data_IF_599828205109
#
_entry.id   IF_599828205109
#
_cell.length_a   1.000
_cell.length_b   1.000
_cell.length_c   1.000
_cell.angle_alpha   90.00
_cell.angle_beta   90.00
_cell.angle_gamma   90.00
#
_symmetry.space_group_name_H-M   'P 1'
#
loop_
_entity.id
_entity.type
_entity.pdbx_description
1 polymer ?
#
# COMPACT_ATOMS: atom_id res chain seq x y z
N UNK A 1 -13.77 -12.02 37.23
CA UNK A 1 -14.63 -12.18 35.98
C UNK A 1 -14.86 -10.83 35.37
N UNK A 2 -15.11 -9.81 35.77
CA UNK A 2 -15.49 -8.95 35.61
C UNK A 2 -13.95 -7.81 34.89
N UNK A 3 -13.04 -8.18 35.50
CA UNK A 3 -11.07 -7.56 34.75
C UNK A 3 -11.60 -7.31 33.71
N UNK A 4 -11.27 -5.29 33.17
CA UNK A 4 -10.66 -5.53 31.38
C UNK A 4 -9.87 -6.47 30.84
N UNK A 5 -10.15 -6.81 29.31
CA UNK A 5 -8.92 -7.19 28.89
C UNK A 5 -8.39 -6.16 27.50
N UNK A 6 -7.08 -6.20 27.28
CA UNK A 6 -7.13 -5.37 26.73
C UNK A 6 -7.67 -5.76 25.32
N UNK A 7 -8.23 -4.73 24.32
CA UNK A 7 -8.90 -4.82 22.93
C UNK A 7 -8.08 -5.48 22.12
N UNK A 8 -7.05 -4.67 22.34
CA UNK A 8 -6.02 -4.83 21.03
C UNK A 8 -4.91 -6.00 21.98
N UNK A 9 -4.33 -6.48 20.74
CA UNK A 9 -3.63 -7.96 21.21
C UNK A 9 -2.00 -7.77 20.29
N UNK A 10 -2.11 -7.31 19.24
CA UNK A 10 -1.11 -6.86 18.87
C UNK A 10 -0.22 -5.75 19.60
N UNK A 11 1.50 -5.43 19.06
CA UNK A 11 2.12 -4.73 19.45
C UNK A 11 2.29 -4.24 18.28
N UNK A 12 2.34 -2.90 18.21
CA UNK A 12 2.80 -1.70 17.03
C UNK A 12 4.06 -1.49 17.28
N UNK A 13 5.39 -1.89 16.28
CA UNK A 13 6.36 -1.35 16.16
C UNK A 13 6.55 0.07 16.11
N UNK A 14 7.47 0.06 16.88
CA UNK A 14 7.87 1.10 17.77
C UNK A 14 8.31 2.47 16.84
N UNK A 15 9.03 2.05 15.99
CA UNK A 15 9.32 2.68 14.72
C UNK A 15 7.84 3.34 13.49
N UNK A 16 6.54 3.09 14.25
CA UNK A 16 5.73 3.05 13.14
C UNK A 16 5.09 4.37 13.43
N UNK A 17 4.98 4.63 15.15
CA UNK A 17 4.40 5.43 15.86
C UNK A 17 3.91 6.87 15.36
N UNK A 18 5.42 7.28 14.85
CA UNK A 18 5.36 9.12 14.34
C UNK A 18 5.87 8.71 12.63
N UNK A 19 5.49 7.61 11.99
CA UNK A 19 6.19 7.59 11.17
C UNK A 19 5.28 8.49 9.94
N UNK A 20 6.07 8.53 8.76
CA UNK A 20 5.53 9.21 7.35
C UNK A 20 5.93 8.27 6.44
N UNK A 21 4.54 7.78 6.04
CA UNK A 21 4.34 6.87 4.87
C UNK A 21 4.42 7.35 2.83
N UNK A 22 4.79 6.65 2.16
CA UNK A 22 5.39 7.28 0.89
C UNK A 22 5.18 5.68 0.16
N UNK A 23 4.17 6.15 -0.28
CA UNK A 23 3.25 4.98 -1.62
C UNK A 23 4.26 5.63 -2.62
N UNK A 24 5.05 4.11 -3.20
CA UNK A 24 5.86 4.33 -4.55
C UNK A 24 5.50 2.93 -5.92
N UNK A 25 5.09 4.07 -6.55
CA UNK A 25 4.69 3.20 -8.00
C UNK A 25 6.14 2.74 -8.89
N UNK A 26 6.48 1.65 -8.33
CA UNK A 26 8.25 1.26 -9.14
C UNK A 26 8.06 1.69 -10.50
N UNK A 27 7.20 1.27 -10.94
CA UNK A 27 6.81 1.68 -12.61
C UNK A 27 6.96 3.14 -13.50
N UNK A 28 6.33 4.15 -12.50
CA UNK A 28 6.61 5.12 -12.54
C UNK A 28 7.01 6.11 -11.66
N UNK A 29 7.91 5.31 -10.82
CA UNK A 29 8.99 6.15 -10.22
C UNK A 29 9.94 6.89 -11.03
N UNK A 30 10.98 6.23 -11.78
CA UNK A 30 12.23 6.74 -12.57
C UNK A 30 11.57 6.16 -13.91
N UNK A 31 12.60 6.94 -14.83
CA UNK A 31 12.15 6.14 -16.10
C UNK A 31 12.49 4.92 -16.33
N UNK A 32 13.56 4.31 -15.81
CA UNK A 32 13.61 2.94 -15.98
C UNK A 32 12.77 2.13 -15.17
N UNK A 33 11.99 2.45 -13.55
CA UNK A 33 10.94 2.16 -13.04
C UNK A 33 11.45 0.42 -12.81
N UNK A 34 12.78 0.42 -11.79
CA UNK A 34 13.34 -0.59 -11.71
C UNK A 34 13.73 0.04 -10.15
N UNK A 35 13.79 -1.56 -9.19
CA UNK A 35 14.37 -1.26 -8.01
C UNK A 35 15.92 -0.26 -7.40
N UNK A 36 16.69 -0.81 -8.45
CA UNK A 36 18.00 -0.19 -8.09
C UNK A 36 17.81 1.48 -8.60
N UNK A 37 16.80 1.81 -9.50
CA UNK A 37 16.66 2.74 -10.00
C UNK A 37 16.42 3.74 -9.28
N UNK A 38 15.19 3.40 -8.20
CA UNK A 38 14.37 3.78 -6.92
C UNK A 38 15.59 3.51 -5.54
N UNK A 39 16.15 3.04 -5.31
CA UNK A 39 17.31 3.28 -4.55
C UNK A 39 18.01 3.61 -4.56
N UNK A 40 18.67 4.91 -5.57
CA UNK A 40 19.33 5.86 -5.95
C UNK A 40 18.68 7.21 -5.22
N UNK A 41 17.53 7.24 -4.99
CA UNK A 41 16.30 8.31 -4.36
C UNK A 41 16.28 8.17 -2.82
N UNK A 42 17.08 7.30 -2.70
CA UNK A 42 16.42 6.78 -0.95
C UNK A 42 17.37 8.44 -0.14
N UNK A 43 18.23 9.10 -0.31
CA UNK A 43 18.73 9.80 0.47
C UNK A 43 17.36 10.91 0.27
N UNK A 44 17.52 11.19 -1.20
CA UNK A 44 15.98 12.12 -1.30
C UNK A 44 14.76 12.16 -0.47
N UNK A 45 14.10 10.69 -0.21
CA UNK A 45 13.19 10.10 0.09
C UNK A 45 13.47 10.34 1.83
N UNK A 46 14.45 10.33 2.42
CA UNK A 46 14.80 10.53 3.82
C UNK A 46 15.26 11.34 4.32
N UNK A 47 15.92 12.65 3.19
CA UNK A 47 15.33 14.21 3.40
C UNK A 47 14.16 14.80 3.55
N UNK A 48 13.36 14.62 2.92
CA UNK A 48 11.66 14.68 2.56
C UNK A 48 10.91 14.10 3.95
N UNK A 49 11.43 13.06 4.66
CA UNK A 49 11.20 12.85 6.44
C UNK A 49 10.10 11.30 5.91
N UNK A 50 10.29 10.75 4.93
CA UNK A 50 10.15 9.53 5.18
C UNK A 50 10.52 8.55 6.00
N UNK A 51 9.76 7.41 6.74
CA UNK A 51 9.72 6.64 7.87
C UNK A 51 9.64 5.62 6.76
N UNK A 52 8.31 5.16 6.45
CA UNK A 52 8.22 3.96 6.01
C UNK A 52 8.00 4.09 4.19
N UNK A 53 8.60 3.14 3.30
CA UNK A 53 8.25 3.21 2.19
C UNK A 53 7.16 2.10 2.14
N UNK A 54 6.13 2.42 1.04
CA UNK A 54 5.07 0.96 0.62
C UNK A 54 5.57 1.25 -0.89
N UNK A 55 6.42 0.15 -0.96
CA UNK A 55 6.05 -0.39 -2.41
C UNK A 55 4.64 -1.31 -2.99
N UNK A 56 3.37 -0.42 -4.30
CA UNK A 56 2.80 -0.89 -4.77
C UNK A 56 3.13 -2.05 -5.01
N UNK A 57 1.95 -3.18 -5.73
CA UNK A 57 2.70 -4.97 -6.02
C UNK A 57 3.87 -4.88 -6.88
N UNK A 58 4.77 -5.86 -6.38
CA UNK A 58 5.53 -6.24 -6.89
C UNK A 58 6.32 -7.21 -7.71
N UNK A 59 4.72 -8.13 -7.93
CA UNK A 59 5.02 -9.55 -8.53
C UNK A 59 4.54 -9.79 -9.68
N UNK A 60 4.92 -10.59 -10.29
CA UNK A 60 5.08 -10.78 -11.62
C UNK A 60 3.51 -10.50 -12.28
N UNK A 61 2.67 -9.83 -13.25
CA UNK A 61 1.32 -9.23 -13.94
C UNK A 61 1.30 -10.50 -14.54
N UNK A 62 -0.30 -10.86 -14.58
CA UNK A 62 -1.08 -11.82 -15.51
C UNK A 62 -0.97 -11.39 -17.51
N UNK A 63 -0.82 -12.37 -18.14
CA UNK A 63 -1.32 -12.17 -19.40
C UNK A 63 -3.01 -12.04 -19.81
N UNK A 64 -3.49 -13.22 -19.36
CA UNK A 64 -4.52 -13.07 -19.80
C UNK A 64 -5.31 -12.46 -19.30
N UNK A 65 -6.51 -11.68 -20.11
CA UNK A 65 -7.66 -10.60 -19.48
C UNK A 65 -6.83 -9.42 -19.48
N UNK A 66 -5.26 -9.39 -19.78
CA UNK A 66 -4.48 -8.28 -19.27
C UNK A 66 -5.03 -6.97 -19.67
N UNK A 67 -5.40 -5.71 -18.75
CA UNK A 67 -5.91 -4.52 -19.16
C UNK A 67 -4.08 -3.74 -19.66
N UNK A 68 -4.54 -3.04 -20.65
CA UNK A 68 -3.95 -2.16 -21.20
C UNK A 68 -2.39 -2.65 -21.99
N UNK A 69 -0.88 -2.47 -21.83
CA UNK A 69 -0.29 -3.24 -22.39
C UNK A 69 0.91 -3.64 -20.84
N UNK A 70 0.71 -3.08 -20.13
CA UNK A 70 1.48 -3.71 -18.67
C UNK A 70 1.08 -4.54 -17.95
N UNK A 71 -0.34 -4.36 -17.69
CA UNK A 71 -1.46 -4.65 -16.76
C UNK A 71 -1.49 -4.13 -15.38
N UNK A 72 -2.38 -4.53 -14.86
CA UNK A 72 -2.85 -3.98 -13.34
C UNK A 72 -1.69 -4.38 -12.50
N UNK A 73 -0.58 -4.07 -11.43
CA UNK A 73 0.25 -4.29 -10.86
C UNK A 73 -0.98 -5.29 -9.55
N UNK A 74 -2.03 -5.65 -9.41
CA UNK A 74 -2.54 -6.07 -8.89
C UNK A 74 -3.83 -7.36 -9.16
N UNK A 75 -2.97 -7.55 -10.65
CA UNK A 75 -3.54 -8.80 -10.83
C UNK A 75 -1.93 -9.86 -10.93
N UNK A 76 -2.02 -10.69 -9.81
CA UNK A 76 -0.90 -11.11 -9.78
C UNK A 76 -0.86 -12.63 -10.06
N UNK A 77 0.01 -13.09 -11.00
CA UNK A 77 0.53 -14.33 -11.53
C UNK A 77 1.56 -15.29 -11.08
N UNK A 78 2.11 -14.88 -9.64
CA UNK A 78 3.16 -15.48 -9.16
C UNK A 78 3.26 -15.09 -8.03
N UNK A 79 2.70 -15.43 -6.75
CA UNK A 79 3.40 -14.76 -5.35
C UNK A 79 4.78 -14.81 -4.46
N UNK A 80 5.30 -15.62 -5.33
CA UNK A 80 6.41 -15.98 -4.83
C UNK A 80 7.82 -15.47 -5.68
N UNK A 81 7.63 -14.66 -7.02
CA UNK A 81 8.13 -13.57 -7.72
C UNK A 81 8.63 -12.59 -8.00
N UNK A 82 9.77 -12.17 -7.92
CA UNK A 82 9.80 -10.51 -8.46
C UNK A 82 9.05 -10.49 -9.74
N UNK A 83 8.35 -8.90 -10.05
CA UNK A 83 7.92 -9.16 -11.40
C UNK A 83 9.16 -8.04 -12.07
N UNK A 84 10.08 -9.04 -13.41
CA UNK A 84 10.94 -8.72 -14.35
C UNK A 84 11.29 -7.24 -14.51
N UNK A 85 9.79 -6.81 -14.56
CA UNK A 85 10.18 -5.05 -14.65
C UNK A 85 10.99 -4.63 -14.12
N UNK A 86 10.43 -5.14 -12.70
CA UNK A 86 10.90 -3.79 -11.98
C UNK A 86 12.50 -4.71 -11.44
N UNK A 87 13.30 -5.33 -11.68
CA UNK A 87 14.60 -6.31 -11.51
C UNK A 87 14.38 -7.52 -10.75
N UNK A 88 15.34 -7.92 -9.61
CA UNK A 88 15.26 -9.00 -9.25
C UNK A 88 15.20 -9.30 -7.98
N UNK A 89 15.28 -10.38 -7.65
CA UNK A 89 15.03 -10.91 -5.65
C UNK A 89 16.21 -9.82 -4.99
N UNK A 90 17.83 -9.62 -5.36
CA UNK A 90 18.68 -9.23 -5.47
C UNK A 90 18.71 -7.79 -5.47
N UNK A 91 18.16 -7.52 -6.29
CA UNK A 91 17.55 -5.83 -6.43
C UNK A 91 16.51 -5.12 -5.28
N UNK A 92 15.91 -5.88 -5.21
CA UNK A 92 14.60 -5.52 -3.89
C UNK A 92 15.66 -5.49 -2.53
N UNK A 93 16.33 -6.97 -2.06
CA UNK A 93 17.18 -6.77 -0.87
C UNK A 93 18.24 -5.61 -0.90
N UNK A 94 18.64 -5.74 -2.12
CA UNK A 94 19.54 -4.21 -1.86
C UNK A 94 18.96 -2.92 -1.94
N UNK A 95 17.51 -2.95 -2.10
CA UNK A 95 16.64 -1.60 -1.77
C UNK A 95 16.82 -1.65 -0.73
N UNK A 96 16.03 -2.76 0.09
CA UNK A 96 15.44 -3.17 1.52
C UNK A 96 16.69 -2.90 2.14
N UNK A 97 18.01 -3.57 1.90
CA UNK A 97 19.19 -3.16 2.87
C UNK A 97 19.51 -1.28 3.22
N UNK A 98 19.49 -1.34 1.57
CA UNK A 98 19.57 0.77 1.67
C UNK A 98 18.49 1.29 2.41
N UNK A 99 16.86 1.33 2.26
CA UNK A 99 16.41 2.01 3.21
C UNK A 99 16.61 1.68 4.77
N UNK A 100 16.77 0.76 5.36
CA UNK A 100 17.67 -0.09 6.64
C UNK A 100 18.31 0.84 6.85
N UNK A 101 19.93 0.94 6.06
CA UNK A 101 20.71 1.99 6.74
C UNK A 101 20.47 3.38 6.33
N UNK A 102 19.71 3.72 6.02
CA UNK A 102 18.51 5.07 6.27
C UNK A 102 18.25 5.45 7.20
N UNK A 103 17.33 4.03 8.05
CA UNK A 103 16.60 4.11 9.06
C UNK A 103 14.76 4.14 8.66
N UNK A 104 14.84 3.89 7.44
CA UNK A 104 13.65 3.95 6.79
C UNK A 104 12.83 2.33 6.58
N UNK A 105 12.19 1.98 6.95
CA UNK A 105 10.90 0.56 6.65
C UNK A 105 10.47 -0.15 5.62
N UNK A 106 10.22 -1.34 4.94
CA UNK A 106 9.88 -1.28 3.58
C UNK A 106 8.38 -2.37 3.50
N UNK A 107 7.66 -1.54 3.21
CA UNK A 107 6.33 -3.01 3.69
C UNK A 107 5.96 -3.04 1.84
N UNK A 108 5.52 -4.21 1.96
CA UNK A 108 4.93 -4.64 0.25
C UNK A 108 3.43 -4.33 0.21
N UNK A 109 2.87 -4.35 -0.96
CA UNK A 109 1.50 -4.47 -1.22
C UNK A 109 1.34 -6.04 -1.51
N UNK A 110 0.04 -6.34 -0.79
CA UNK A 110 -0.33 -7.77 -0.55
C UNK A 110 -1.62 -7.42 -0.85
N UNK A 111 -2.25 -8.46 -2.24
CA UNK A 111 -3.02 -8.65 -2.90
C UNK A 111 -3.86 -10.05 -2.72
N UNK A 112 -4.20 -10.16 -1.74
CA UNK A 112 -5.00 -11.08 -0.66
C UNK A 112 -6.04 -12.00 -1.47
N UNK A 113 -7.32 -10.96 -1.73
CA UNK A 113 -8.58 -10.94 -2.48
C UNK A 113 -8.66 -12.16 -3.58
N UNK A 114 -7.80 -11.76 -4.75
CA UNK A 114 -7.86 -12.67 -5.72
C UNK A 114 -6.70 -12.69 -6.55
N UNK A 115 -6.42 -13.26 -8.44
CA UNK A 115 -5.41 -13.65 -8.40
C UNK A 115 -5.29 -13.58 -10.29
N UNK A 116 -4.77 -13.11 -10.91
CA UNK A 116 -4.59 -12.97 -12.38
C UNK A 116 -4.80 -14.23 -12.94
N UNK A 117 -5.66 -14.29 -14.10
CA UNK A 117 -6.68 -15.69 -14.60
C UNK A 117 -5.02 -16.47 -14.63
N UNK A 118 -4.20 -16.41 -15.26
CA UNK A 118 -2.74 -17.54 -15.85
C UNK A 118 -2.12 -17.91 -14.13
N UNK A 119 -2.18 -17.41 -13.18
CA UNK A 119 -1.59 -18.34 -11.88
C UNK A 119 -1.77 -19.49 -11.69
N UNK A 120 -0.50 -19.88 -11.02
CA UNK A 120 -0.32 -21.49 -11.23
C UNK A 120 -1.84 -22.00 -10.30
N UNK A 121 -2.34 -21.22 -9.44
CA UNK A 121 -3.08 -21.66 -8.99
C UNK A 121 -4.59 -22.31 -9.61
N UNK A 122 -4.61 -21.47 -10.52
CA UNK A 122 -5.71 -21.90 -11.44
C UNK A 122 -5.80 -23.08 -11.83
N UNK A 123 -4.95 -23.84 -12.08
CA UNK A 123 -4.64 -24.95 -12.57
C UNK A 123 -3.75 -25.81 -11.40
N UNK A 124 -3.22 -25.79 -10.40
CA UNK A 124 -3.15 -26.79 -9.26
C UNK A 124 -3.54 -26.89 -7.91
N UNK A 125 -4.66 -25.78 -7.82
CA UNK A 125 -5.47 -25.82 -6.91
C UNK A 125 -6.85 -25.01 -7.43
N UNK A 126 -7.58 -25.75 -8.32
CA UNK A 126 -9.13 -24.51 -8.72
C UNK A 126 -10.19 -24.61 -7.63
N UNK A 127 -9.70 -25.11 -6.83
CA UNK A 127 -10.88 -25.42 -5.98
C UNK A 127 -10.85 -24.18 -4.62
N UNK A 128 -9.23 -23.78 -4.58
CA UNK A 128 -9.35 -22.31 -3.56
C UNK A 128 -9.72 -21.02 -4.39
N UNK A 129 -10.28 -21.06 -5.66
CA UNK A 129 -11.03 -19.25 -6.07
C UNK A 129 -12.97 -19.98 -6.25
N UNK A 130 -13.17 -18.62 -5.73
CA UNK A 130 -14.51 -18.59 -6.12
C UNK A 130 -14.76 -19.44 -7.48
N UNK A 131 -16.09 -19.61 -7.39
CA UNK A 131 -17.42 -20.03 -8.49
C UNK A 131 -18.76 -19.48 -9.02
N UNK A 132 -18.87 -18.68 -10.06
CA UNK A 132 -20.22 -18.51 -10.48
C UNK A 132 -21.05 -19.55 -10.46
N UNK A 133 -22.61 -19.25 -10.78
CA UNK A 133 -23.63 -20.34 -10.78
C UNK A 133 -23.51 -21.61 -11.49
N UNK A 134 -22.46 -21.03 -13.27
CA UNK A 134 -22.44 -21.97 -14.15
C UNK A 134 -21.01 -22.49 -13.76
N UNK A 135 -20.58 -22.26 -12.60
CA UNK A 135 -19.04 -23.36 -12.33
C UNK A 135 -17.81 -22.75 -13.02
N UNK A 136 -17.85 -21.44 -13.38
CA UNK A 136 -16.98 -20.92 -13.77
C UNK A 136 -16.39 -19.99 -12.79
N UNK A 137 -14.83 -19.66 -13.00
CA UNK A 137 -13.86 -18.61 -12.36
C UNK A 137 -14.78 -17.29 -11.70
N UNK A 138 -15.00 -16.55 -10.82
CA UNK A 138 -15.53 -15.47 -10.44
C UNK A 138 -14.79 -14.01 -10.67
N UNK A 139 -14.89 -13.48 -11.00
CA UNK A 139 -14.30 -12.00 -10.54
C UNK A 139 -15.02 -11.12 -10.19
N UNK A 140 -14.48 -10.14 -9.26
CA UNK A 140 -15.26 -9.61 -8.57
C UNK A 140 -16.55 -8.90 -9.29
N UNK A 141 -17.77 -8.98 -8.52
CA UNK A 141 -18.70 -8.90 -9.35
C UNK A 141 -19.33 -7.31 -9.78
N UNK A 142 -18.50 -6.59 -9.21
CA UNK A 142 -19.58 -4.70 -8.82
C UNK A 142 -18.62 -3.84 -9.40
N UNK A 143 -16.82 -4.38 -10.17
CA UNK A 143 -15.98 -3.54 -10.44
C UNK A 143 -15.53 -3.98 -11.73
N UNK A 144 -15.43 -3.00 -12.81
CA UNK A 144 -14.46 -3.63 -13.93
C UNK A 144 -12.87 -4.18 -13.49
N UNK A 145 -13.14 -5.16 -12.79
CA UNK A 145 -11.96 -5.88 -12.24
C UNK A 145 -11.79 -7.40 -13.39
N UNK A 146 -12.03 -7.37 -14.56
CA UNK A 146 -11.56 -8.73 -15.50
C UNK A 146 -10.66 -9.12 -15.57
N UNK A 147 -9.56 -8.60 -15.36
CA UNK A 147 -8.26 -9.40 -14.96
C UNK A 147 -7.73 -9.97 -13.92
N UNK A 148 -8.88 -10.45 -13.19
CA UNK A 148 -8.61 -10.69 -11.30
C UNK A 148 -9.71 -12.17 -11.64
N UNK A 149 -9.41 -13.45 -11.01
CA UNK A 149 -10.41 -14.20 -9.85
C UNK A 149 -10.56 -14.20 -8.71
N UNK A 150 -11.25 -14.15 -8.23
CA UNK A 150 -11.69 -14.19 -6.43
C UNK A 150 -10.95 -15.76 -6.12
N UNK A 151 -10.21 -15.43 -4.39
CA UNK A 151 -9.82 -16.98 -4.21
C UNK A 151 -11.16 -16.64 -2.97
N UNK A 152 -11.20 -18.09 -2.49
CA UNK A 152 -12.22 -18.59 -1.41
C UNK A 152 -11.49 -19.15 0.00
N UNK A 153 -11.31 -18.44 1.07
CA UNK A 153 -10.68 -18.26 2.02
C UNK A 153 -11.35 -19.42 2.89
N UNK A 154 -12.27 -20.32 2.56
CA UNK A 154 -12.81 -21.25 3.35
C UNK A 154 -11.99 -22.82 3.23
N UNK A 155 -10.65 -22.53 2.15
CA UNK A 155 -9.73 -23.54 1.92
C UNK A 155 -8.79 -23.16 3.37
N UNK A 156 -8.32 -24.31 3.94
CA UNK A 156 -7.08 -24.16 4.86
C UNK A 156 -6.11 -24.55 3.97
N UNK A 157 -5.63 -24.82 2.99
CA UNK A 157 -4.58 -25.14 2.00
C UNK A 157 -4.62 -23.60 1.49
N UNK A 158 -5.35 -23.05 0.82
CA UNK A 158 -5.17 -21.50 0.96
C UNK A 158 -4.76 -20.86 1.61
N UNK A 159 -5.55 -20.52 2.69
CA UNK A 159 -4.57 -19.58 4.34
C UNK A 159 -3.11 -19.94 4.33
N UNK A 160 -3.05 -21.67 4.09
CA UNK A 160 -1.29 -21.66 4.75
C UNK A 160 -0.84 -21.49 3.48
N UNK A 161 -1.33 -21.45 2.18
CA UNK A 161 -0.47 -20.61 0.63
C UNK A 161 0.12 -19.38 1.40
N UNK A 162 -0.87 -18.54 1.39
CA UNK A 162 -0.85 -17.15 1.70
C UNK A 162 -0.11 -16.76 2.60
N UNK A 163 -0.23 -17.27 3.77
CA UNK A 163 0.22 -16.92 5.11
C UNK A 163 1.92 -17.36 4.87
N UNK A 164 2.59 -18.31 4.29
CA UNK A 164 3.52 -18.81 3.82
C UNK A 164 4.60 -17.75 2.75
N UNK A 165 3.29 -17.41 1.98
CA UNK A 165 3.55 -16.36 1.16
C UNK A 165 4.04 -14.99 1.66
N UNK A 166 3.42 -14.56 2.28
CA UNK A 166 3.46 -13.08 3.37
C UNK A 166 5.09 -13.46 4.12
N UNK A 167 5.30 -14.60 4.65
CA UNK A 167 6.48 -14.99 5.44
C UNK A 167 7.68 -15.40 4.82
N UNK A 168 7.63 -15.44 3.30
CA UNK A 168 8.56 -15.57 2.44
C UNK A 168 9.02 -14.47 2.25
N UNK A 169 8.82 -13.29 2.16
CA UNK A 169 9.06 -11.73 1.89
C UNK A 169 10.03 -11.33 3.11
N UNK A 170 9.49 -11.61 4.11
CA UNK A 170 10.07 -11.30 5.68
C UNK A 170 11.39 -12.30 5.98
N UNK A 171 11.50 -13.22 5.26
CA UNK A 171 12.16 -14.28 5.21
C UNK A 171 13.48 -13.55 4.67
N UNK A 172 13.26 -13.75 3.20
CA UNK A 172 14.35 -13.37 2.10
C UNK A 172 14.30 -12.23 2.06
N UNK A 173 13.81 -11.21 1.95
CA UNK A 173 13.96 -9.92 1.37
C UNK A 173 13.90 -8.95 2.92
N UNK A 174 13.66 -9.47 3.53
CA UNK A 174 13.49 -8.72 5.19
C UNK A 174 12.74 -7.54 5.22
N UNK A 175 11.67 -7.68 4.08
CA UNK A 175 10.66 -6.38 4.63
C UNK A 175 9.46 -6.53 5.74
N UNK A 176 9.48 -5.38 6.03
CA UNK A 176 9.23 -4.56 7.40
C UNK A 176 7.15 -4.84 7.70
N UNK A 177 6.94 -5.29 6.58
CA UNK A 177 5.39 -5.44 6.82
C UNK A 177 4.82 -5.52 5.38
N UNK A 178 3.55 -5.05 5.75
CA UNK A 178 2.34 -4.91 4.24
C UNK A 178 1.60 -4.37 4.50
N UNK A 179 0.91 -3.81 2.85
CA UNK A 179 0.08 -2.93 2.90
C UNK A 179 -0.97 -4.33 2.09
N UNK A 180 -2.47 -4.22 2.84
CA UNK A 180 -3.20 -5.61 2.62
C UNK A 180 -4.39 -4.78 1.45
N UNK A 181 -4.29 -5.31 0.15
CA UNK A 181 -5.13 -4.62 -0.64
C UNK A 181 -6.76 -5.19 -0.62
N UNK A 182 -7.81 -4.56 -0.50
CA UNK A 182 -9.24 -4.51 -0.46
C UNK A 182 -9.23 -5.62 0.92
N UNK A 183 -8.56 -5.43 2.07
CA UNK A 183 -7.97 -5.91 2.97
C UNK A 183 -9.36 -6.49 3.77
N UNK A 184 -10.93 -5.69 3.84
CA UNK A 184 -12.36 -5.78 4.34
C UNK A 184 -12.66 -7.14 3.25
N UNK A 185 -12.76 -7.91 1.99
CA UNK A 185 -13.12 -8.52 1.76
C UNK A 185 -12.40 -10.18 1.88
N UNK A 186 -11.49 -10.15 2.81
CA UNK A 186 -10.89 -11.24 2.82
C UNK A 186 -10.66 -11.43 4.25
N UNK A 187 -11.39 -12.68 5.21
CA UNK A 187 -12.21 -12.92 6.40
C UNK A 187 -10.81 -12.24 7.43
N UNK A 188 -11.60 -11.80 8.35
CA UNK A 188 -10.75 -10.89 9.57
C UNK A 188 -9.90 -12.38 10.10
N UNK A 189 -10.40 -13.28 10.40
CA UNK A 189 -9.45 -14.62 11.44
C UNK A 189 -8.34 -15.10 10.43
N UNK A 190 -8.55 -14.84 8.84
CA UNK A 190 -7.21 -15.36 8.29
C UNK A 190 -5.83 -14.17 8.85
N UNK A 191 -6.74 -12.59 8.72
CA UNK A 191 -5.43 -12.20 8.92
C UNK A 191 -4.71 -11.57 10.24
N UNK A 192 -5.61 -12.46 11.23
CA UNK A 192 -5.38 -12.70 12.65
C UNK A 192 -4.33 -13.61 12.88
N UNK A 193 -4.73 -14.54 11.82
CA UNK A 193 -3.43 -15.90 11.73
C UNK A 193 -2.27 -15.34 11.12
N UNK A 194 -2.62 -14.92 10.20
CA UNK A 194 -1.56 -14.29 9.29
C UNK A 194 -0.15 -13.24 10.03
N UNK A 195 -0.77 -12.49 10.80
CA UNK A 195 -0.42 -11.72 11.64
C UNK A 195 0.55 -12.35 12.39
N UNK A 196 0.27 -13.55 13.20
CA UNK A 196 0.63 -14.19 14.72
C UNK A 196 1.93 -14.91 13.81
N UNK A 197 1.37 -15.17 12.62
CA UNK A 197 2.33 -16.07 12.09
C UNK A 197 3.89 -15.58 11.78
N UNK A 198 3.47 -14.11 11.06
CA UNK A 198 4.68 -12.82 10.94
C UNK A 198 5.22 -12.58 12.07
N UNK A 199 4.87 -12.49 12.81
CA UNK A 199 5.65 -11.78 13.94
C UNK A 199 6.42 -13.30 14.72
N UNK A 200 6.20 -14.50 14.51
CA UNK A 200 7.40 -15.32 14.62
C UNK A 200 8.34 -15.27 13.56
N UNK A 201 8.58 -14.51 12.73
CA UNK A 201 10.35 -13.75 12.47
C UNK A 201 10.43 -12.66 12.99
N UNK A 202 9.95 -12.11 12.45
CA UNK A 202 9.88 -10.31 13.77
C UNK A 202 8.44 -9.51 13.71
N UNK A 203 8.50 -8.53 14.53
CA UNK A 203 7.55 -7.59 14.44
C UNK A 203 7.42 -6.56 13.18
N UNK A 204 6.31 -6.68 12.71
CA UNK A 204 5.74 -6.15 11.12
C UNK A 204 4.65 -5.38 11.18
N UNK A 205 4.62 -4.28 10.57
CA UNK A 205 3.96 -3.06 9.87
C UNK A 205 2.43 -3.46 8.86
N UNK A 206 1.37 -3.87 9.86
CA UNK A 206 0.66 -4.26 8.50
C UNK A 206 -0.95 -2.57 8.67
N UNK A 207 -1.21 -2.47 7.17
CA UNK A 207 -1.78 -1.33 6.90
C UNK A 207 -2.87 -2.15 5.63
N UNK A 208 -4.31 -2.07 6.73
CA UNK A 208 -5.06 -2.34 5.90
C UNK A 208 -5.94 -1.22 5.13
N UNK A 209 -5.98 -1.47 3.40
CA UNK A 209 -7.10 -1.19 2.65
C UNK A 209 -8.44 -1.20 2.87
N UNK A 210 -8.98 -0.74 4.36
CA UNK A 210 -10.43 -0.93 4.38
C UNK A 210 -10.50 0.16 6.19
N UNK A 211 -11.56 0.39 6.48
CA UNK A 211 -11.78 1.61 7.12
C UNK A 211 -12.68 1.12 8.34
N UNK A 212 -12.02 -0.01 9.48
CA UNK A 212 -12.85 -0.70 10.32
C UNK A 212 -12.07 -1.19 11.92
N UNK A 213 -13.31 -0.70 12.72
CA UNK A 213 -11.92 -0.53 14.07
C UNK A 213 -11.70 -1.83 14.13
N UNK A 214 -12.48 -3.38 13.93
CA UNK A 214 -11.71 -4.53 14.16
C UNK A 214 -10.89 -5.03 13.54
N UNK A 215 -10.40 -4.32 12.57
CA UNK A 215 -9.13 -4.41 11.68
C UNK A 215 -7.67 -4.06 12.90
N UNK A 216 -7.84 -3.73 13.52
CA UNK A 216 -7.01 -3.10 15.12
C UNK A 216 -6.99 -3.99 16.04
N UNK A 217 -7.73 -4.87 16.35
CA UNK A 217 -7.46 -5.74 17.70
C UNK A 217 -6.49 -6.70 17.16
N UNK A 218 -6.19 -7.51 16.36
CA UNK A 218 -5.21 -8.21 16.46
C UNK A 218 -4.31 -8.46 15.08
N UNK A 219 -4.84 -7.82 13.76
CA UNK A 219 -4.14 -7.81 12.71
C UNK A 219 -3.16 -6.84 12.05
N UNK A 220 -3.84 -5.56 12.00
CA UNK A 220 -3.56 -4.19 11.30
C UNK A 220 -3.21 -3.16 12.31
N UNK A 221 -1.97 -2.63 12.03
CA UNK A 221 -1.59 -1.66 13.13
C UNK A 221 -2.01 -0.06 12.82
N UNK A 222 -2.96 -0.36 11.36
CA UNK A 222 -3.10 0.83 10.39
C UNK A 222 -4.18 0.58 9.39
N UNK A 223 -5.27 1.41 9.50
CA UNK A 223 -6.12 1.70 8.12
C UNK A 223 -6.43 2.87 7.29
N UNK A 224 -6.52 3.06 6.70
CA UNK A 224 -7.20 4.03 5.59
C UNK A 224 -8.25 4.76 6.28
N UNK A 225 -7.90 6.39 6.42
CA UNK A 225 -8.69 7.09 6.44
C UNK A 225 -9.99 7.79 5.79
N UNK A 226 -10.82 6.85 4.97
CA UNK A 226 -11.63 7.54 4.25
C UNK A 226 -12.68 8.41 4.23
N UNK A 227 -13.13 8.03 5.48
CA UNK A 227 -13.97 9.00 5.86
C UNK A 227 -13.52 10.40 6.16
N UNK A 228 -12.09 10.57 6.34
CA UNK A 228 -11.49 11.73 6.60
C UNK A 228 -11.34 12.46 5.64
N UNK A 229 -11.08 11.32 4.40
CA UNK A 229 -10.83 11.91 2.92
C UNK A 229 -12.45 12.50 2.28
N UNK A 230 -12.84 11.85 2.46
CA UNK A 230 -14.41 12.58 1.96
C UNK A 230 -14.71 13.65 2.66
N UNK A 231 -14.39 13.61 3.85
CA UNK A 231 -14.71 15.00 4.98
C UNK A 231 -14.15 16.53 3.53
N UNK A 232 -12.67 16.02 3.94
CA UNK A 232 -12.23 17.01 3.07
C UNK A 232 -12.83 17.37 2.24
N UNK A 233 -13.02 16.51 1.34
CA UNK A 233 -13.40 16.65 -0.01
C UNK A 233 -14.68 17.19 -0.12
N UNK A 234 -15.39 16.94 0.74
CA UNK A 234 -16.87 17.95 0.46
C UNK A 234 -17.02 19.27 1.37
N UNK A 235 -15.83 19.96 2.38
CA UNK A 235 -15.22 20.68 3.00
C UNK A 235 -14.98 21.34 1.80
N UNK A 236 -13.93 21.19 0.88
CA UNK A 236 -13.56 21.69 -0.14
C UNK A 236 -14.72 22.07 -1.64
N UNK A 237 -15.58 21.03 -1.54
CA UNK A 237 -16.48 21.16 -2.59
C UNK A 237 -17.13 22.25 -1.70
N UNK A 238 -17.39 22.67 -0.94
CA UNK A 238 -18.58 23.49 -0.49
C UNK A 238 -19.86 22.87 -0.05
N UNK A 239 -20.09 21.45 0.29
CA UNK A 239 -20.87 20.81 0.60
C UNK A 239 -21.31 20.28 1.81
N UNK A 240 -20.27 20.72 2.46
CA UNK A 240 -20.09 20.40 4.15
C UNK A 240 -19.26 21.46 4.61
N UNK A 241 -19.14 22.00 6.10
CA UNK A 241 -18.68 22.68 6.95
C UNK A 241 -17.76 21.79 7.61
N UNK A 242 -16.84 22.31 8.93
CA UNK A 242 -15.57 21.67 9.32
C UNK A 242 -16.17 20.46 10.54
N UNK A 243 -17.86 20.66 10.60
CA UNK A 243 -18.47 19.69 11.59
C UNK A 243 -17.54 18.45 11.22
N UNK A 244 -17.72 17.60 9.74
CA UNK A 244 -18.13 16.64 9.76
C UNK A 244 -16.71 16.10 9.44
N UNK A 245 -15.42 16.92 9.97
CA UNK A 245 -14.02 16.44 10.63
C UNK A 245 -14.14 16.15 11.87
N UNK A 246 -14.95 17.18 12.90
CA UNK A 246 -15.32 16.63 14.45
C UNK A 246 -16.17 15.13 14.25
N UNK A 247 -16.82 14.59 13.33
CA UNK A 247 -17.40 13.44 13.28
C UNK A 247 -16.40 12.29 13.59
N UNK A 248 -15.21 12.66 12.09
CA UNK A 248 -14.07 11.37 12.14
C UNK A 248 -13.31 11.85 13.42
N UNK A 249 -12.77 12.44 13.84
CA UNK A 249 -11.86 12.71 15.22
C UNK A 249 -12.52 12.11 16.67
N UNK A 250 -13.99 11.98 16.50
CA UNK A 250 -14.94 12.21 17.95
C UNK A 250 -14.94 10.04 17.66
N UNK A 251 -15.12 9.86 16.12
CA UNK A 251 -15.26 8.31 16.57
C UNK A 251 -13.34 7.88 16.55
N UNK A 252 -12.50 8.52 16.59
CA UNK A 252 -10.98 7.87 16.69
C UNK A 252 -11.08 7.88 18.39
N UNK A 253 -11.20 9.10 19.43
CA UNK A 253 -11.60 9.05 20.70
C UNK A 253 -12.23 7.73 20.99
N UNK A 254 -13.76 8.04 20.65
CA UNK A 254 -14.77 7.40 21.05
C UNK A 254 -15.19 5.80 20.84
N UNK A 255 -14.46 5.21 19.49
CA UNK A 255 -14.85 4.16 18.94
C UNK A 255 -13.70 3.15 18.49
N UNK A 256 -12.40 3.70 18.13
CA UNK A 256 -11.68 2.85 17.42
C UNK A 256 -10.55 2.70 18.79
N UNK A 257 -9.78 1.98 18.44
CA UNK A 257 -8.66 1.58 19.83
C UNK A 257 -8.04 2.49 20.10
N UNK A 258 -6.99 3.22 21.11
CA UNK A 258 -6.02 4.17 21.26
C UNK A 258 -4.73 4.10 20.31
N UNK A 259 -4.42 2.81 20.15
CA UNK A 259 -3.20 2.68 19.61
C UNK A 259 -3.97 2.33 18.16
N UNK A 260 -4.87 2.31 17.47
CA UNK A 260 -5.15 2.41 16.28
C UNK A 260 -4.24 3.78 15.21
N UNK A 261 -3.82 3.33 14.10
CA UNK A 261 -3.28 4.07 13.40
C UNK A 261 -4.29 4.23 11.82
N UNK A 262 -4.98 5.54 12.14
CA UNK A 262 -5.44 5.86 10.69
C UNK A 262 -5.02 6.74 10.04
N UNK A 263 -4.72 6.33 8.48
CA UNK A 263 -3.89 6.98 7.44
C UNK A 263 -4.85 8.00 6.81
N UNK A 264 -4.24 8.75 6.67
CA UNK A 264 -4.39 10.15 6.40
C UNK A 264 -3.70 10.63 5.00
N UNK A 265 -4.82 11.23 4.55
CA UNK A 265 -4.21 10.84 2.71
C UNK A 265 -4.81 11.67 1.90
N UNK A 266 -4.31 13.38 1.36
CA UNK A 266 -4.79 13.57 -0.08
C UNK A 266 -5.16 13.29 -1.30
N UNK A 267 -3.84 12.30 -1.61
CA UNK A 267 -3.65 11.35 -2.82
C UNK A 267 -2.52 10.22 -2.37
N UNK A 268 -2.72 9.07 -3.30
CA UNK A 268 -2.28 7.56 -3.43
C UNK A 268 -2.77 7.17 -4.47
N UNK A 269 -2.29 6.22 -4.98
CA UNK A 269 -2.08 5.34 -6.59
C UNK A 269 -4.07 5.25 -7.37
N UNK A 270 -5.12 5.07 -6.40
CA UNK A 270 -6.21 5.15 -6.88
C UNK A 270 -6.74 6.42 -6.79
N UNK A 271 -6.67 7.18 -6.21
CA UNK A 271 -7.49 8.61 -6.05
C UNK A 271 -6.69 9.22 -7.23
N UNK A 272 -5.14 9.12 -7.44
CA UNK A 272 -4.61 10.09 -8.45
C UNK A 272 -4.69 9.26 -9.50
N UNK A 273 -5.24 7.86 -10.06
CA UNK A 273 -5.35 7.28 -11.42
C UNK A 273 -7.18 7.63 -11.77
N UNK A 274 -8.03 7.35 -10.53
CA UNK A 274 -9.69 7.52 -10.87
C UNK A 274 -9.88 8.82 -10.89
N UNK A 275 -10.04 9.10 -9.23
CA UNK A 275 -10.83 10.18 -8.72
C UNK A 275 -10.19 11.59 -9.35
N UNK A 276 -8.96 11.81 -9.58
CA UNK A 276 -8.22 13.00 -9.62
C UNK A 276 -6.52 13.27 -9.25
N UNK A 277 -6.24 14.06 -9.86
CA UNK A 277 -5.07 14.98 -8.96
C UNK A 277 -5.36 15.66 -7.63
N UNK A 278 -4.62 16.11 -7.14
CA UNK A 278 -5.21 16.69 -5.58
C UNK A 278 -4.70 18.65 -6.47
N UNK A 279 -4.91 18.44 -7.66
CA UNK A 279 -5.37 19.96 -7.69
C UNK A 279 -6.45 20.13 -8.89
N UNK A 280 -6.85 18.88 -8.82
CA UNK A 280 -8.28 18.52 -9.29
C UNK A 280 -9.28 18.51 -8.35
N UNK A 281 -8.92 17.70 -7.29
CA UNK A 281 -9.66 17.78 -6.17
C UNK A 281 -9.59 18.69 -5.38
N UNK A 282 -8.54 19.23 -4.69
CA UNK A 282 -8.64 20.25 -3.64
C UNK A 282 -8.55 21.99 -4.25
N UNK A 283 -8.08 21.78 -5.58
CA UNK A 283 -7.42 23.23 -6.22
C UNK A 283 -6.59 23.99 -5.60
N UNK A 284 -7.11 25.45 -4.79
CA UNK A 284 -6.78 26.60 -3.94
C UNK A 284 -6.41 26.18 -2.44
N UNK A 285 -7.57 25.19 -2.13
CA UNK A 285 -7.01 24.19 -0.58
C UNK A 285 -6.22 23.36 -0.56
N UNK A 286 -5.35 22.69 -1.74
CA UNK A 286 -4.72 21.75 -1.87
C UNK A 286 -3.66 21.82 -0.38
N UNK A 287 -3.23 22.92 -0.18
CA UNK A 287 -1.69 22.85 0.52
C UNK A 287 -2.56 22.85 2.19
N UNK A 288 -3.71 23.39 2.55
CA UNK A 288 -4.23 23.52 3.85
C UNK A 288 -4.36 22.16 4.19
N UNK A 289 -5.06 21.45 2.94
CA UNK A 289 -5.16 19.86 3.44
C UNK A 289 -4.21 19.18 3.49
N UNK A 290 -3.10 19.04 2.49
CA UNK A 290 -1.95 18.59 3.36
C UNK A 290 -1.52 18.93 4.20
N UNK A 291 -1.36 20.32 4.72
CA UNK A 291 -0.98 20.57 6.02
C UNK A 291 -2.17 20.05 7.11
N UNK A 292 -3.25 19.96 7.20
CA UNK A 292 -4.25 19.35 7.91
C UNK A 292 -3.74 17.58 7.92
N UNK A 293 -3.53 17.43 7.04
CA UNK A 293 -2.89 15.72 6.81
C UNK A 293 -2.02 15.09 7.69
N UNK A 294 -0.62 16.31 7.57
CA UNK A 294 0.62 15.76 8.39
C UNK A 294 0.92 16.48 9.47
N UNK A 295 -0.03 17.27 9.92
CA UNK A 295 0.13 17.88 11.52
C UNK A 295 -1.90 17.15 12.37
N UNK A 296 -2.07 16.80 11.36
CA UNK A 296 -3.81 16.15 12.36
C UNK A 296 -2.94 14.95 12.63
N UNK A 297 -4.75 14.25 13.91
CA UNK A 297 -3.91 12.99 14.09
C UNK A 297 -4.48 11.70 12.98
N UNK A 298 -3.26 10.81 12.90
CA UNK A 298 -3.48 10.35 11.93
C UNK A 298 -1.68 9.34 11.50
N UNK A 299 -1.49 8.99 10.47
CA UNK A 299 -0.50 8.52 10.11
C UNK A 299 -0.33 9.09 8.21
N UNK A 300 0.48 10.36 8.32
CA UNK A 300 0.09 10.62 6.99
C UNK A 300 0.88 10.09 5.38
N UNK A 301 0.26 10.22 4.52
CA UNK A 301 0.53 9.17 3.73
C UNK A 301 1.30 10.50 1.70
N UNK A 302 2.21 10.04 1.50
CA UNK A 302 2.57 10.78 0.49
C UNK A 302 3.17 9.60 -0.75
N UNK A 303 1.87 10.07 -1.60
CA UNK A 303 2.20 9.37 -2.99
C UNK A 303 3.10 10.35 -4.27
N UNK A 304 4.00 9.08 -4.01
CA UNK A 304 5.46 9.62 -5.65
C UNK A 304 4.45 10.95 -6.31
N UNK A 305 5.51 12.11 -6.76
CA UNK A 305 5.22 12.83 -7.13
C UNK A 305 4.15 13.95 -6.24
N UNK A 306 3.79 13.55 -5.32
CA UNK A 306 2.96 14.86 -4.68
C UNK A 306 4.02 15.70 -4.49
N UNK A 307 5.21 15.44 -4.00
CA UNK A 307 6.01 16.25 -3.47
C UNK A 307 6.54 17.44 -4.15
N UNK A 308 6.60 16.96 -4.97
CA UNK A 308 7.10 17.83 -7.02
C UNK A 308 5.91 18.99 -7.07
N UNK A 309 4.72 18.43 -6.66
CA UNK A 309 3.20 18.78 -7.10
C UNK A 309 3.01 18.43 -8.92
N UNK A 310 3.58 16.94 -8.55
CA UNK A 310 3.02 16.35 -10.04
C UNK A 310 1.50 16.52 -10.60
N UNK A 311 1.24 17.68 -11.23
CA UNK A 311 -0.38 17.60 -11.73
C UNK A 311 -0.49 16.49 -13.02
N UNK A 312 -0.42 15.42 -13.12
CA UNK A 312 -0.36 14.39 -13.67
C UNK A 312 -1.11 13.31 -13.31
N UNK A 313 -2.79 12.77 -13.70
CA UNK A 313 -3.31 11.27 -13.37
C UNK A 313 -2.25 10.33 -14.25
N UNK A 314 -0.92 9.55 -13.51
CA UNK A 314 -0.44 8.08 -13.77
C UNK A 314 -1.57 7.22 -14.55
N UNK A 315 -0.56 7.03 -15.71
CA UNK A 315 -1.31 5.88 -16.24
C UNK A 315 -0.76 4.56 -15.13
N UNK A 316 -2.32 4.20 -15.13
CA UNK A 316 -2.04 2.87 -14.36
C UNK A 316 -1.33 1.39 -14.95
N UNK A 317 -2.09 0.76 -16.46
CA UNK A 317 -1.99 0.18 -16.81
C UNK A 317 -0.40 0.09 -18.17
N UNK A 318 -0.13 0.92 -18.18
CA UNK A 318 0.91 1.88 -19.38
C UNK A 318 1.78 2.33 -18.66
N UNK A 319 3.13 2.44 -19.12
CA UNK A 319 4.37 3.21 -18.68
C UNK A 319 4.31 4.87 -18.63
N UNK A 320 4.76 5.41 -17.59
CA UNK A 320 4.10 7.10 -17.72
C UNK A 320 4.86 7.63 -16.81
N UNK A 321 6.22 7.49 -16.79
CA UNK A 321 7.18 7.83 -15.45
C UNK A 321 6.60 9.37 -15.24
N UNK A 322 7.04 9.40 -13.98
CA UNK A 322 7.36 11.13 -13.13
C UNK A 322 8.24 11.33 -13.98
N UNK A 323 8.01 12.82 -14.21
CA UNK A 323 8.96 14.21 -14.81
C UNK A 323 9.73 14.91 -13.57
N UNK A 324 10.40 14.35 -12.71
CA UNK A 324 11.41 14.83 -12.06
C UNK A 324 11.93 16.26 -11.88
N UNK A 325 11.92 17.72 -12.03
CA UNK A 325 12.60 18.49 -12.11
C UNK A 325 14.18 17.88 -11.39
N UNK A 326 15.35 19.27 -12.58
CA UNK A 326 16.41 18.99 -12.57
C UNK A 326 16.88 19.55 -10.98
N UNK A 327 17.93 18.50 -10.79
CA UNK A 327 18.44 18.88 -9.37
C UNK A 327 17.65 17.38 -8.45
N UNK A 328 16.59 16.94 -8.57
CA UNK A 328 16.09 16.28 -7.65
C UNK A 328 16.14 14.21 -8.32
N UNK A 329 17.21 14.56 -9.95
CA UNK A 329 17.39 13.33 -10.17
C UNK A 329 18.84 12.94 -9.62
N UNK A 330 19.01 11.62 -9.36
CA UNK A 330 19.76 10.55 -9.06
C UNK A 330 21.23 11.31 -9.39
N UNK A 331 21.11 11.60 -10.43
CA UNK A 331 22.13 11.78 -11.81
C UNK A 331 22.99 13.56 -10.49
N UNK A 332 22.15 14.30 -10.31
CA UNK A 332 22.40 15.59 -9.90
C UNK A 332 22.97 15.62 -8.25
N UNK A 333 22.48 14.47 -7.35
CA UNK A 333 22.80 14.13 -5.85
C UNK A 333 24.24 14.04 -5.98
N UNK A 334 24.69 13.01 -6.68
CA UNK A 334 26.33 12.35 -7.53
C UNK A 334 27.14 13.72 -6.98
N UNK A 335 27.12 14.59 -7.75
CA UNK A 335 27.48 15.60 -8.28
C UNK A 335 28.18 16.81 -7.24
N UNK A 336 27.03 16.78 -6.82
CA UNK A 336 26.76 17.72 -5.25
C UNK A 336 28.29 16.86 -3.74
N UNK A 337 27.94 15.51 -4.15
CA UNK A 337 28.63 15.08 -2.73
C UNK A 337 30.35 15.06 -3.58
N UNK A 338 30.47 15.07 -4.65
CA UNK A 338 32.26 15.19 -4.97
C UNK A 338 32.75 15.93 -5.51
N UNK A 339 32.21 17.46 -4.93
CA UNK A 339 32.46 18.48 -4.71
C UNK A 339 33.76 19.22 -5.68
N UNK A 340 32.86 19.88 -6.71
CA UNK A 340 34.13 20.92 -7.69
C UNK A 340 33.67 22.03 -6.63
N UNK A 341 34.82 22.75 -6.69
CA UNK A 341 35.56 24.10 -6.61
C UNK A 341 35.00 24.94 -7.19
#
# INVERSE_FOLDING_TARGET
MYAPRPAVTLTHPDWSRNAVLYQLNTRQFTPEGTFRAAQAQLPRLKALGVDIIWLMPIHPIGEVNRKGTLGSPYSVKDYFAVNPEFGTMDDLKAFVAAAHAQGMHVILDWVANHTAWDNALTRSHPEWYERDLDGNFRPTPWWDWSDIINLNYAHAGLRQYMTEALMYWVREADVDGYRADVAGFVPLDFWNTARTQLETIKPVFMLAEWEMRDMHYAAFDATYAWTWKEAMQKIVAGDADTAVLFNYYSWNESAYPREAMRMTYTSNHDQNAWEGTEYEKYGPAREAAIVLEVTGEGIPLIYNGQEIGNPRRLKFFEKDPIVWPAGMSAETQMLDEQGEL
#
